data_IF_102651644138
#
_entry.id   IF_102651644138
#
_cell.length_a   1.000
_cell.length_b   1.000
_cell.length_c   1.000
_cell.angle_alpha   90.00
_cell.angle_beta   90.00
_cell.angle_gamma   90.00
#
_symmetry.space_group_name_H-M   'P 1'
#
loop_
_entity.id
_entity.type
_entity.pdbx_description
1 polymer ?
#
# COMPACT_ATOMS: atom_id res chain seq x y z
N UNK A 1 19.97 39.56 -49.67
CA UNK A 1 20.35 38.25 -49.85
C UNK A 1 19.63 37.06 -49.39
N UNK A 2 19.28 36.44 -50.76
CA UNK A 2 18.35 35.62 -51.31
C UNK A 2 18.10 34.14 -50.60
N UNK A 3 16.89 33.74 -50.34
CA UNK A 3 17.06 32.23 -50.46
C UNK A 3 15.24 32.01 -50.26
N UNK A 4 14.68 31.97 -50.99
CA UNK A 4 13.81 30.71 -51.75
C UNK A 4 13.01 29.63 -50.96
N UNK A 5 12.15 29.25 -51.04
CA UNK A 5 10.75 28.81 -50.57
C UNK A 5 11.28 27.32 -50.42
N UNK A 6 10.78 26.72 -49.46
CA UNK A 6 10.15 24.88 -49.69
C UNK A 6 9.02 25.00 -49.40
N UNK A 7 7.99 24.94 -50.09
CA UNK A 7 6.66 24.15 -49.64
C UNK A 7 6.95 22.74 -49.77
N UNK A 8 6.59 21.66 -48.49
CA UNK A 8 6.21 20.91 -47.97
C UNK A 8 4.92 20.19 -48.17
N UNK A 9 4.10 20.09 -49.31
CA UNK A 9 2.97 19.58 -49.22
C UNK A 9 3.08 17.94 -48.31
N UNK A 10 2.10 18.17 -47.32
CA UNK A 10 2.49 16.68 -46.61
C UNK A 10 1.79 16.99 -45.26
N UNK A 11 0.12 16.95 -45.44
CA UNK A 11 -0.70 16.52 -44.55
C UNK A 11 -0.52 14.94 -43.79
N UNK A 12 -0.22 15.32 -42.49
CA UNK A 12 0.00 14.33 -42.04
C UNK A 12 -0.77 15.23 -40.63
N UNK A 13 -2.09 14.74 -40.36
CA UNK A 13 -3.15 15.73 -39.51
C UNK A 13 -2.76 14.37 -37.69
N UNK A 14 -1.61 14.46 -37.22
CA UNK A 14 -1.70 13.61 -36.27
C UNK A 14 -1.98 15.10 -34.79
N UNK A 15 -3.55 15.19 -34.93
CA UNK A 15 -4.15 16.13 -33.60
C UNK A 15 -3.54 14.25 -33.01
N UNK A 16 -2.75 14.85 -31.72
CA UNK A 16 -2.63 13.99 -30.69
C UNK A 16 -3.85 13.89 -29.73
N UNK A 17 -5.01 12.93 -30.19
CA UNK A 17 -6.13 12.84 -28.93
C UNK A 17 -5.61 13.24 -27.99
N UNK A 18 -5.80 14.29 -26.84
CA UNK A 18 -5.52 13.99 -25.71
C UNK A 18 -6.45 13.14 -24.80
N UNK A 19 -6.18 11.71 -24.75
CA UNK A 19 -6.96 10.76 -23.65
C UNK A 19 -7.18 11.65 -22.83
N UNK A 20 -8.25 11.76 -21.91
CA UNK A 20 -8.56 12.05 -20.52
C UNK A 20 -8.29 10.78 -20.04
N UNK A 21 -7.89 10.65 -19.07
CA UNK A 21 -6.85 9.26 -18.09
C UNK A 21 -7.81 9.82 -16.95
N UNK A 22 -9.13 9.18 -16.25
CA UNK A 22 -8.75 9.44 -14.67
C UNK A 22 -8.68 8.48 -14.04
N UNK A 23 -7.33 8.88 -12.96
CA UNK A 23 -7.09 8.03 -12.00
C UNK A 23 -7.99 7.24 -10.72
N UNK A 24 -8.43 6.51 -10.36
CA UNK A 24 -9.36 5.72 -9.46
C UNK A 24 -8.08 5.72 -8.41
N UNK A 25 -7.69 6.58 -7.20
CA UNK A 25 -6.95 6.57 -5.81
C UNK A 25 -7.35 5.67 -5.11
N UNK A 26 -8.63 5.06 -4.78
CA UNK A 26 -9.34 4.35 -3.69
C UNK A 26 -11.12 5.02 -3.24
N UNK A 27 -11.38 4.10 -2.56
CA UNK A 27 -12.51 5.06 -1.85
C UNK A 27 -12.14 5.22 -0.18
N UNK A 28 -13.17 6.83 0.05
CA UNK A 28 -12.70 7.50 0.78
C UNK A 28 -12.85 7.11 2.03
N UNK A 29 -13.99 5.94 2.36
CA UNK A 29 -14.19 4.97 3.43
C UNK A 29 -12.97 4.44 3.89
N UNK A 30 -11.69 4.32 3.39
CA UNK A 30 -10.24 3.02 3.29
C UNK A 30 -9.32 4.39 3.55
N UNK A 31 -9.59 5.31 3.84
CA UNK A 31 -8.62 6.58 4.18
C UNK A 31 -8.27 6.26 5.35
N UNK A 32 -6.93 6.36 5.89
CA UNK A 32 -6.48 6.64 7.37
C UNK A 32 -6.38 7.98 7.60
N UNK A 33 -6.93 8.62 8.41
CA UNK A 33 -6.21 9.80 8.80
C UNK A 33 -5.18 9.91 9.80
N UNK A 34 -4.20 10.02 10.18
CA UNK A 34 -3.31 10.06 11.14
C UNK A 34 -2.52 11.42 11.01
N UNK A 35 -2.16 12.18 12.11
CA UNK A 35 -1.83 13.94 12.50
C UNK A 35 -2.44 14.47 11.62
N UNK A 36 -3.49 14.55 10.54
CA UNK A 36 -3.90 15.09 9.83
C UNK A 36 -3.56 15.05 8.48
N UNK A 37 -2.93 14.51 8.50
CA UNK A 37 -2.33 13.58 6.91
C UNK A 37 -3.50 12.38 6.35
N UNK A 38 -3.99 12.28 5.40
CA UNK A 38 -4.51 11.26 4.93
C UNK A 38 -4.04 9.74 3.91
N UNK A 39 -3.99 8.61 4.17
CA UNK A 39 -3.02 8.08 3.32
C UNK A 39 -3.93 6.90 3.64
N UNK A 40 -3.97 6.37 2.22
CA UNK A 40 -4.55 4.89 1.90
C UNK A 40 -3.67 3.81 1.86
N UNK A 41 -4.49 3.19 3.01
CA UNK A 41 -3.73 1.65 3.63
C UNK A 41 -2.87 0.41 2.68
N UNK A 42 -3.30 0.71 1.46
CA UNK A 42 -2.92 -0.37 0.41
C UNK A 42 -1.54 0.25 -0.16
N UNK A 43 -1.26 1.61 0.48
CA UNK A 43 0.44 2.31 -0.24
C UNK A 43 1.15 1.65 0.89
N UNK A 44 0.95 2.16 2.07
CA UNK A 44 1.80 1.89 3.37
C UNK A 44 1.92 0.27 3.34
N UNK A 45 0.62 -1.30 2.88
CA UNK A 45 0.98 -2.54 2.75
C UNK A 45 2.08 -2.39 1.43
N UNK A 46 2.02 -2.31 0.63
CA UNK A 46 2.60 -2.35 -0.79
C UNK A 46 4.15 -1.67 -0.61
N UNK A 47 4.34 -0.93 0.38
CA UNK A 47 5.40 -0.62 1.03
C UNK A 47 6.34 -1.68 1.51
N UNK A 48 5.78 -2.18 2.90
CA UNK A 48 5.75 -3.71 3.53
C UNK A 48 6.11 -4.26 2.23
N UNK A 49 5.06 -5.28 1.94
CA UNK A 49 5.18 -6.49 0.86
C UNK A 49 6.24 -6.53 -0.20
N UNK A 50 6.96 -4.85 -0.38
CA UNK A 50 8.36 -5.21 -1.45
C UNK A 50 9.63 -5.53 -0.93
N UNK A 51 9.35 -5.38 0.67
CA UNK A 51 10.36 -5.14 1.77
C UNK A 51 11.24 -6.58 2.03
N UNK A 52 10.34 -7.54 1.91
CA UNK A 52 11.03 -8.73 2.21
C UNK A 52 10.30 -9.91 1.52
N UNK A 53 10.84 -11.26 0.96
CA UNK A 53 10.46 -12.15 -0.20
C UNK A 53 9.57 -12.77 0.63
N UNK A 54 9.58 -13.25 2.31
CA UNK A 54 8.63 -14.12 2.56
C UNK A 54 7.55 -13.06 3.46
N UNK A 55 7.26 -12.09 3.02
CA UNK A 55 5.70 -11.93 3.70
C UNK A 55 5.03 -12.07 2.72
N UNK A 56 4.09 -13.24 2.81
CA UNK A 56 3.15 -13.70 1.91
C UNK A 56 2.03 -11.85 1.77
N UNK A 57 1.26 -11.91 3.13
CA UNK A 57 0.45 -11.15 2.88
C UNK A 57 0.75 -9.52 3.85
N UNK A 58 0.39 -8.47 3.68
CA UNK A 58 0.27 -7.05 4.95
C UNK A 58 -1.10 -6.69 5.09
N UNK A 59 -1.97 -6.23 6.44
CA UNK A 59 -3.08 -5.43 6.51
C UNK A 59 -2.32 -3.96 7.45
N UNK A 60 -2.88 -3.16 7.17
CA UNK A 60 -2.43 -1.94 7.64
C UNK A 60 -3.90 -1.13 8.27
N UNK A 61 -4.14 -0.88 9.34
CA UNK A 61 -5.27 -0.21 9.77
C UNK A 61 -5.11 0.88 11.30
N UNK A 62 -6.02 1.66 11.89
CA UNK A 62 -5.48 2.40 12.93
C UNK A 62 -6.25 2.07 14.15
N UNK A 63 -5.84 2.01 15.14
CA UNK A 63 -6.65 1.49 16.80
C UNK A 63 -6.54 2.81 17.44
N UNK A 64 -7.25 3.16 18.36
CA UNK A 64 -7.25 4.49 18.96
C UNK A 64 -6.00 5.64 18.78
N UNK A 65 -5.72 5.75 17.22
CA UNK A 65 -4.85 6.57 16.65
C UNK A 65 -3.38 6.17 16.60
N UNK A 66 -3.22 4.60 16.85
CA UNK A 66 -2.10 4.07 16.49
C UNK A 66 -1.74 3.38 15.00
N UNK A 67 -1.09 3.90 14.25
CA UNK A 67 -1.08 2.89 13.58
C UNK A 67 -0.58 0.98 13.76
N UNK A 68 -1.41 0.30 12.81
CA UNK A 68 -1.23 -0.84 13.78
C UNK A 68 -0.50 -1.78 11.96
N UNK A 69 -0.11 -2.57 11.91
CA UNK A 69 0.72 -3.06 11.04
C UNK A 69 0.65 -4.93 11.11
N UNK A 70 -0.23 -5.35 10.24
CA UNK A 70 0.02 -7.30 10.56
C UNK A 70 0.42 -7.63 9.65
N UNK A 71 1.80 -8.27 9.53
CA UNK A 71 2.21 -8.81 8.47
C UNK A 71 1.92 -10.60 8.78
N UNK A 72 1.85 -11.33 7.33
CA UNK A 72 1.74 -12.60 7.23
C UNK A 72 3.08 -13.15 6.84
N UNK A 73 3.48 -14.04 7.40
CA UNK A 73 5.04 -14.25 7.51
C UNK A 73 5.46 -15.63 7.12
N UNK A 74 5.57 -16.59 5.94
CA UNK A 74 6.12 -17.92 5.84
C UNK A 74 7.45 -18.19 6.12
N UNK A 75 7.54 -18.17 7.67
CA UNK A 75 9.03 -18.31 7.89
C UNK A 75 9.05 -18.91 9.17
N UNK A 76 10.11 -18.81 9.82
CA UNK A 76 10.04 -19.13 11.52
C UNK A 76 10.03 -17.90 12.71
N UNK A 77 9.79 -18.39 13.69
CA UNK A 77 9.62 -17.18 14.90
C UNK A 77 10.88 -16.11 15.02
N UNK A 78 12.06 -16.46 14.39
CA UNK A 78 13.41 -16.03 14.80
C UNK A 78 13.11 -14.89 13.56
N UNK A 79 12.84 -14.82 12.40
CA UNK A 79 12.51 -14.46 11.06
C UNK A 79 11.18 -12.97 11.73
N UNK A 80 10.44 -13.63 12.34
CA UNK A 80 9.41 -12.91 12.89
C UNK A 80 10.20 -11.83 13.43
N UNK A 81 10.69 -11.65 14.78
CA UNK A 81 11.28 -10.85 15.28
C UNK A 81 12.53 -10.11 14.51
N UNK A 82 12.82 -10.05 13.57
CA UNK A 82 13.92 -9.40 12.97
C UNK A 82 12.65 -8.59 11.91
N UNK A 83 11.87 -8.95 11.67
CA UNK A 83 10.64 -8.25 10.65
C UNK A 83 10.20 -7.06 11.42
N UNK A 84 10.16 -6.97 12.37
CA UNK A 84 9.62 -5.90 13.74
C UNK A 84 10.02 -4.50 12.78
N UNK A 85 11.72 -4.65 13.11
CA UNK A 85 12.51 -2.90 12.69
C UNK A 85 12.32 -3.07 11.56
N UNK A 86 12.59 -3.84 10.78
CA UNK A 86 12.04 -3.84 9.03
C UNK A 86 10.87 -3.19 8.73
N UNK A 87 9.77 -3.50 9.15
CA UNK A 87 8.47 -2.80 8.95
C UNK A 87 8.44 -1.45 9.55
N UNK A 88 8.60 -1.21 10.66
CA UNK A 88 8.87 -0.08 11.69
C UNK A 88 9.72 1.13 10.25
N UNK A 89 10.99 0.39 9.92
CA UNK A 89 11.80 1.27 9.48
C UNK A 89 11.07 1.59 8.01
N UNK A 90 10.76 0.69 7.25
CA UNK A 90 10.27 0.82 6.16
C UNK A 90 9.08 1.86 6.12
N UNK A 91 7.56 1.97 6.98
CA UNK A 91 6.80 2.62 6.99
C UNK A 91 7.73 4.27 7.38
N UNK A 92 8.14 4.26 8.63
CA UNK A 92 9.00 5.85 8.61
C UNK A 92 9.49 6.47 7.58
N UNK A 93 10.66 5.30 6.58
CA UNK A 93 11.05 6.07 6.02
C UNK A 93 10.08 6.37 4.67
N UNK A 94 9.26 5.19 3.98
CA UNK A 94 8.76 5.79 3.45
C UNK A 94 7.39 6.66 3.13
N UNK A 95 6.51 6.41 4.34
CA UNK A 95 5.80 7.15 4.37
C UNK A 95 5.41 8.32 5.66
N UNK A 96 6.70 8.45 6.27
CA UNK A 96 6.82 9.38 7.42
C UNK A 96 5.99 8.99 8.98
N UNK A 97 5.49 7.94 8.87
CA UNK A 97 4.81 7.29 9.93
C UNK A 97 5.00 6.14 10.79
N UNK A 98 4.93 7.03 12.54
CA UNK A 98 5.35 5.72 13.76
C UNK A 98 4.09 4.74 13.46
N UNK A 99 4.88 3.69 13.33
CA UNK A 99 4.18 2.37 13.85
C UNK A 99 4.13 2.00 14.85
N UNK A 100 2.43 2.12 15.59
CA UNK A 100 2.52 1.84 17.12
C UNK A 100 2.32 0.34 17.31
N UNK A 101 1.79 -0.77 16.38
CA UNK A 101 2.04 -1.99 17.08
C UNK A 101 2.37 -2.49 15.73
N UNK A 102 3.19 -3.94 15.82
CA UNK A 102 3.26 -5.08 14.65
C UNK A 102 2.67 -6.17 14.92
N UNK A 103 2.13 -6.50 14.24
CA UNK A 103 1.81 -8.07 14.79
C UNK A 103 2.02 -9.07 13.67
N UNK A 104 3.00 -10.18 14.27
CA UNK A 104 3.06 -10.94 13.04
C UNK A 104 2.10 -12.62 13.21
N UNK A 105 1.80 -12.67 11.99
CA UNK A 105 0.93 -13.81 12.40
C UNK A 105 1.07 -14.82 11.02
N UNK A 106 0.67 -16.15 10.96
CA UNK A 106 0.78 -17.25 10.64
C UNK A 106 0.32 -17.22 8.92
N UNK A 107 0.75 -17.78 7.81
CA UNK A 107 0.21 -17.71 6.74
C UNK A 107 -1.05 -18.16 6.67
N UNK A 108 -2.22 -17.47 5.47
CA UNK A 108 -3.48 -17.92 5.51
C UNK A 108 -4.69 -16.84 6.79
N UNK A 109 -4.01 -15.96 7.90
CA UNK A 109 -4.41 -15.96 8.63
C UNK A 109 -4.79 -14.38 8.40
N UNK A 110 -4.44 -13.66 7.40
CA UNK A 110 -5.12 -12.45 6.85
C UNK A 110 -6.08 -13.13 5.90
N UNK A 111 -7.26 -11.98 6.51
CA UNK A 111 -9.06 -12.98 5.63
C UNK A 111 -8.63 -12.01 4.44
N UNK A 112 -8.70 -12.67 2.98
CA UNK A 112 -8.54 -12.32 1.82
C UNK A 112 -10.27 -12.36 1.39
N UNK A 113 -11.37 -11.21 1.05
CA UNK A 113 -12.28 -11.67 0.58
C UNK A 113 -12.42 -12.28 -0.65
N UNK A 114 -13.47 -13.30 -1.06
CA UNK A 114 -13.53 -14.10 -2.28
C UNK A 114 -13.50 -13.44 -3.45
N UNK A 115 -13.55 -11.63 -3.60
CA UNK A 115 -13.06 -10.44 -4.68
C UNK A 115 -11.16 -10.59 -4.48
N UNK A 116 -10.80 -10.77 -3.43
CA UNK A 116 -9.11 -10.78 -3.50
C UNK A 116 -8.72 -9.25 -2.81
N UNK A 117 -9.95 -8.43 -2.12
CA UNK A 117 -9.83 -7.80 -0.98
C UNK A 117 -9.74 -8.12 0.27
N UNK A 118 -9.02 -7.47 1.14
CA UNK A 118 -8.71 -7.71 2.14
C UNK A 118 -10.16 -6.75 3.43
N UNK A 119 -10.46 -8.10 3.94
CA UNK A 119 -11.82 -7.99 4.52
C UNK A 119 -11.54 -6.76 5.46
N UNK A 120 -11.00 -5.70 5.73
CA UNK A 120 -11.05 -4.98 6.98
C UNK A 120 -11.79 -4.67 8.06
N UNK A 121 -13.11 -5.50 7.86
CA UNK A 121 -13.97 -5.98 8.83
C UNK A 121 -13.00 -7.44 9.69
N UNK A 122 -13.07 -8.06 9.12
CA UNK A 122 -12.09 -9.59 9.80
C UNK A 122 -10.76 -9.09 10.15
N UNK A 123 -9.87 -8.14 9.34
CA UNK A 123 -8.80 -7.60 10.39
C UNK A 123 -8.68 -7.18 12.24
N UNK A 124 -9.71 -6.28 11.70
CA UNK A 124 -10.15 -5.35 13.21
C UNK A 124 -10.38 -7.09 14.00
N UNK A 125 -11.22 -8.07 13.77
CA UNK A 125 -11.33 -9.13 14.76
C UNK A 125 -10.48 -9.88 14.80
N UNK A 126 -9.15 -9.86 14.33
CA UNK A 126 -8.13 -10.59 14.64
C UNK A 126 -6.97 -9.79 15.59
N UNK A 127 -7.18 -8.57 15.68
CA UNK A 127 -6.75 -7.52 16.58
C UNK A 127 -7.08 -7.84 18.35
N UNK A 128 -8.52 -8.61 17.87
CA UNK A 128 -9.29 -8.91 19.27
C UNK A 128 -9.15 -10.36 19.29
N UNK A 129 -8.44 -10.95 18.19
CA UNK A 129 -8.31 -12.74 18.82
C UNK A 129 -7.54 -12.64 19.93
N UNK A 130 -7.97 -13.73 21.25
CA UNK A 130 -7.76 -13.58 22.25
C UNK A 130 -5.86 -13.94 22.24
N UNK A 131 -5.71 -12.63 22.75
CA UNK A 131 -4.48 -12.67 24.03
C UNK A 131 -5.13 -13.02 25.23
N UNK A 132 -5.14 -14.19 25.60
CA UNK A 132 -5.41 -14.82 26.70
C UNK A 132 -4.16 -15.28 27.25
#
# INVERSE_FOLDING_TARGET
MSALSIASVGQTNSEQELHDAGYVVGALDEVITLRGMNYHPIDIENSVLRYHKKIAECAVFTWTNLLVVVVELDGNESEALDLVPLVTNTVLEEHQLIVGVVVVVDPGVVPINSRGEKAANSIYVMAFWPIN
#
